data_IF_257644170465
#
_entry.id   IF_257644170465
#
_cell.length_a   1.000
_cell.length_b   1.000
_cell.length_c   1.000
_cell.angle_alpha   90.00
_cell.angle_beta   90.00
_cell.angle_gamma   90.00
#
_symmetry.space_group_name_H-M   'P 1'
#
loop_
_entity.id
_entity.type
_entity.pdbx_description
1 polymer ?
#
# COMPACT_ATOMS: atom_id res chain seq x y z
N UNK A 1 14.26 6.91 -20.14
CA UNK A 1 15.35 5.82 -20.07
C UNK A 1 14.96 4.57 -20.48
N UNK A 2 14.50 3.39 -21.08
CA UNK A 2 13.70 2.37 -21.92
C UNK A 2 14.42 1.54 -21.07
N UNK A 3 13.66 0.38 -19.98
CA UNK A 3 14.64 -0.86 -19.59
C UNK A 3 13.63 -1.68 -20.04
N UNK A 4 13.65 -2.42 -20.91
CA UNK A 4 13.53 -3.60 -21.24
C UNK A 4 12.15 -4.86 -20.54
N UNK A 5 11.48 -5.19 -21.98
CA UNK A 5 10.47 -5.87 -21.58
C UNK A 5 11.19 -7.19 -21.53
N UNK A 6 10.91 -8.25 -20.99
CA UNK A 6 11.04 -9.31 -20.67
C UNK A 6 10.01 -9.98 -21.28
N UNK A 7 10.26 -10.73 -22.07
CA UNK A 7 8.76 -12.01 -23.13
C UNK A 7 8.28 -12.87 -21.87
N UNK A 8 7.32 -13.04 -21.05
CA UNK A 8 6.83 -14.30 -20.70
C UNK A 8 5.32 -13.75 -20.12
N UNK A 9 4.45 -14.08 -20.88
CA UNK A 9 2.51 -13.93 -21.15
C UNK A 9 2.57 -12.63 -21.02
N UNK A 10 1.44 -12.27 -21.79
CA UNK A 10 1.06 -10.79 -21.81
C UNK A 10 -0.37 -10.93 -20.72
N UNK A 11 -0.04 -10.83 -19.36
CA UNK A 11 -1.03 -10.85 -18.43
C UNK A 11 -1.08 -9.84 -17.32
N UNK A 12 -0.20 -8.84 -17.92
CA UNK A 12 0.22 -7.34 -16.80
C UNK A 12 1.45 -6.61 -17.34
N UNK A 13 1.42 -5.37 -16.91
CA UNK A 13 2.42 -4.61 -17.03
C UNK A 13 2.84 -3.68 -15.57
N UNK A 14 3.48 -3.98 -15.49
CA UNK A 14 3.59 -2.93 -13.73
C UNK A 14 4.37 -1.78 -14.39
N UNK A 15 4.43 -0.64 -14.18
CA UNK A 15 5.08 0.18 -14.53
C UNK A 15 5.55 1.16 -12.90
N UNK A 16 7.21 1.41 -13.40
CA UNK A 16 7.52 2.11 -12.27
C UNK A 16 7.70 3.51 -11.92
N UNK A 17 7.28 4.56 -11.43
CA UNK A 17 7.15 5.93 -11.41
C UNK A 17 8.81 6.54 -10.58
N UNK A 18 9.22 7.61 -11.30
CA UNK A 18 9.92 8.48 -10.84
C UNK A 18 9.44 9.21 -10.09
N UNK A 19 8.50 9.86 -10.27
CA UNK A 19 8.07 10.76 -8.97
C UNK A 19 7.78 9.97 -7.61
N UNK A 20 7.26 8.64 -7.94
CA UNK A 20 7.03 8.07 -6.43
C UNK A 20 8.43 7.42 -5.85
N UNK A 21 9.17 7.55 -6.58
CA UNK A 21 10.90 6.89 -5.95
C UNK A 21 11.18 8.02 -5.36
N UNK A 22 10.94 9.47 -6.27
CA UNK A 22 11.39 10.09 -5.26
C UNK A 22 10.54 10.83 -3.41
N UNK A 23 9.51 10.54 -3.75
CA UNK A 23 8.91 10.66 -2.62
C UNK A 23 9.27 9.48 -1.67
N UNK A 24 9.97 8.83 -1.90
CA UNK A 24 10.56 7.68 -0.84
C UNK A 24 9.81 6.39 -1.13
N UNK A 25 8.45 6.35 -1.87
CA UNK A 25 7.74 5.08 -2.15
C UNK A 25 8.27 4.10 -2.87
N UNK A 26 9.04 2.87 -2.13
CA UNK A 26 9.88 1.77 -2.82
C UNK A 26 9.03 0.63 -2.76
N UNK A 27 7.99 0.05 -3.20
CA UNK A 27 8.55 -0.35 -4.88
C UNK A 27 8.32 0.48 -6.24
N UNK A 28 7.83 2.04 -5.87
CA UNK A 28 8.00 3.08 -6.89
C UNK A 28 6.57 2.45 -8.35
N UNK A 29 5.25 1.50 -7.96
CA UNK A 29 4.46 0.92 -8.78
C UNK A 29 3.64 1.89 -9.03
N UNK A 30 3.22 2.41 -10.72
CA UNK A 30 2.06 2.99 -10.85
C UNK A 30 1.02 2.88 -10.53
N UNK A 31 0.33 2.67 -9.86
CA UNK A 31 -0.83 1.74 -9.66
C UNK A 31 -1.98 2.15 -10.88
N UNK A 32 -1.96 3.53 -11.44
CA UNK A 32 -3.07 4.33 -11.91
C UNK A 32 -2.89 3.70 -13.70
N UNK A 33 -1.68 3.37 -14.11
CA UNK A 33 -1.41 2.36 -15.79
C UNK A 33 -0.81 1.39 -15.53
N UNK A 34 -0.50 0.83 -14.47
CA UNK A 34 -0.33 -0.70 -14.18
C UNK A 34 -1.53 -1.40 -14.33
N UNK A 35 -1.43 -2.63 -14.88
CA UNK A 35 -2.23 -3.09 -15.02
C UNK A 35 -2.30 -4.93 -15.28
N UNK A 36 -3.26 -5.60 -14.56
CA UNK A 36 -3.32 -6.64 -14.87
C UNK A 36 -4.44 -7.10 -15.18
N UNK A 37 -4.29 -8.38 -16.41
CA UNK A 37 -5.37 -8.54 -16.86
C UNK A 37 -5.84 -10.60 -16.52
N UNK A 38 -4.64 -10.96 -15.61
CA UNK A 38 -5.58 -11.79 -14.71
C UNK A 38 -6.34 -11.18 -13.34
N UNK A 39 -5.41 -9.93 -13.35
CA UNK A 39 -6.67 -9.37 -11.87
C UNK A 39 -6.59 -10.14 -10.50
N UNK A 40 -7.77 -10.24 -10.18
CA UNK A 40 -8.65 -10.89 -9.11
C UNK A 40 -8.43 -12.37 -9.25
N UNK A 41 -8.89 -12.72 -10.19
CA UNK A 41 -8.37 -14.39 -10.70
C UNK A 41 -7.62 -15.04 -9.60
N UNK A 42 -6.27 -14.83 -10.23
CA UNK A 42 -5.14 -15.61 -9.67
C UNK A 42 -4.46 -15.43 -8.26
N UNK A 43 -5.33 -14.40 -7.14
CA UNK A 43 -5.50 -14.43 -6.04
C UNK A 43 -5.97 -15.05 -4.92
N UNK A 44 -5.07 -15.73 -3.91
CA UNK A 44 -5.37 -17.01 -3.05
C UNK A 44 -6.73 -16.15 -2.56
N UNK A 45 -7.86 -16.73 -1.68
CA UNK A 45 -8.98 -16.31 -1.27
C UNK A 45 -8.44 -15.26 -0.06
N UNK A 46 -7.53 -15.69 0.42
CA UNK A 46 -7.28 -14.93 1.63
C UNK A 46 -6.63 -13.59 1.63
N UNK A 47 -5.74 -13.56 0.20
CA UNK A 47 -5.41 -11.81 -0.08
C UNK A 47 -6.42 -10.92 -0.56
N UNK A 48 -7.03 -11.70 -1.40
CA UNK A 48 -8.52 -10.73 -1.62
C UNK A 48 -9.64 -10.07 -0.85
N UNK A 49 -9.63 -10.66 -0.21
CA UNK A 49 -10.52 -10.33 1.72
C UNK A 49 -9.42 -9.32 2.21
N UNK A 50 -8.29 -9.36 2.47
CA UNK A 50 -8.03 -8.14 2.92
C UNK A 50 -6.82 -6.56 1.67
N UNK A 51 -6.92 -7.43 0.53
CA UNK A 51 -6.51 -6.47 -0.51
C UNK A 51 -8.01 -5.73 -0.81
N UNK A 52 -9.23 -6.07 -0.87
CA UNK A 52 -10.40 -5.28 -0.96
C UNK A 52 -10.38 -4.23 -0.05
N UNK A 53 -10.09 -4.67 1.30
CA UNK A 53 -10.47 -3.77 2.73
C UNK A 53 -9.61 -2.64 2.30
N UNK A 54 -8.09 -3.17 2.34
CA UNK A 54 -6.93 -2.11 2.16
C UNK A 54 -7.28 -1.43 0.63
N UNK A 55 -7.90 -1.50 -0.23
CA UNK A 55 -7.53 -0.64 -1.25
C UNK A 55 -8.62 0.86 -0.81
N UNK A 56 -9.75 0.44 -0.64
CA UNK A 56 -11.14 0.96 0.22
C UNK A 56 -10.34 2.01 1.47
N UNK A 57 -9.79 1.64 2.46
CA UNK A 57 -9.08 2.79 3.38
C UNK A 57 -8.04 3.41 2.95
N UNK A 58 -7.30 2.97 1.74
CA UNK A 58 -6.51 3.74 0.89
C UNK A 58 -7.03 4.96 -0.07
N UNK A 59 -7.78 4.64 -0.48
CA UNK A 59 -8.59 5.29 -1.24
C UNK A 59 -9.44 6.49 -0.63
N UNK A 60 -9.89 6.23 0.46
CA UNK A 60 -10.54 6.76 1.39
C UNK A 60 -9.56 7.91 2.18
N UNK A 61 -8.44 7.64 2.43
CA UNK A 61 -7.01 8.23 3.23
C UNK A 61 -6.43 8.94 2.05
N UNK A 62 -6.75 8.80 0.76
CA UNK A 62 -5.76 9.62 -0.30
C UNK A 62 -7.19 11.39 -0.93
N UNK A 63 -8.68 10.87 -0.55
CA UNK A 63 -9.58 11.70 -0.30
C UNK A 63 -9.56 12.68 0.65
N UNK A 64 -8.89 12.19 2.15
CA UNK A 64 -8.87 12.70 3.33
C UNK A 64 -7.92 13.92 2.93
N UNK A 65 -6.45 12.98 3.05
CA UNK A 65 -5.33 13.73 2.55
C UNK A 65 -5.43 15.61 1.73
N UNK A 66 -6.45 15.12 1.11
CA UNK A 66 -6.35 16.38 -0.05
C UNK A 66 -7.32 17.22 0.41
N UNK A 67 -8.23 17.01 1.21
CA UNK A 67 -9.19 17.63 2.31
C UNK A 67 -8.48 18.47 3.04
N UNK A 68 -7.55 17.51 3.70
CA UNK A 68 -6.96 18.36 5.03
C UNK A 68 -5.97 19.79 4.74
N UNK A 69 -5.11 19.58 3.47
CA UNK A 69 -4.93 20.46 2.99
C UNK A 69 -5.68 22.39 3.29
N UNK A 70 -7.17 21.63 3.09
CA UNK A 70 -7.53 22.97 2.75
C UNK A 70 -8.63 23.48 4.50
N UNK A 71 -8.31 22.71 5.45
CA UNK A 71 -8.78 22.41 6.68
C UNK A 71 -8.45 22.60 7.51
N UNK A 72 -9.12 23.94 8.60
CA UNK A 72 -8.70 24.57 9.72
C UNK A 72 -8.92 23.58 11.14
N UNK A 73 -9.59 22.93 10.97
CA UNK A 73 -10.26 22.03 12.38
C UNK A 73 -10.59 20.11 11.33
N UNK A 74 -10.15 19.25 12.20
CA UNK A 74 -9.97 18.19 11.74
C UNK A 74 -11.28 17.42 13.08
N UNK A 75 -11.78 16.74 13.09
CA UNK A 75 -12.67 15.91 14.03
C UNK A 75 -11.78 14.86 14.05
N UNK A 76 -11.90 14.10 15.40
CA UNK A 76 -11.45 12.98 15.65
C UNK A 76 -11.47 11.95 14.86
N UNK A 77 -12.17 11.55 14.48
CA UNK A 77 -12.50 10.35 12.98
C UNK A 77 -11.41 10.54 12.51
N UNK A 78 -11.69 11.86 11.77
CA UNK A 78 -10.79 12.25 10.47
C UNK A 78 -9.16 11.79 10.61
N UNK A 79 -9.42 12.64 11.83
CA UNK A 79 -7.77 12.75 12.69
C UNK A 79 -6.86 10.99 12.75
N UNK A 80 -7.89 10.03 13.15
CA UNK A 80 -7.72 8.69 13.29
C UNK A 80 -7.66 7.81 12.07
N UNK A 81 -8.51 8.33 10.86
CA UNK A 81 -8.72 7.44 9.65
C UNK A 81 -7.45 8.38 9.08
N UNK A 82 -6.81 9.27 8.94
CA UNK A 82 -5.51 9.72 8.35
C UNK A 82 -3.99 8.89 8.93
N UNK A 83 -4.15 9.32 10.12
CA UNK A 83 -3.42 8.40 11.20
C UNK A 83 -2.89 6.87 10.45
N UNK A 84 -3.83 5.74 10.39
CA UNK A 84 -4.23 4.81 9.81
C UNK A 84 -3.88 4.62 8.57
N UNK A 85 -4.15 5.42 7.54
CA UNK A 85 -4.10 5.73 6.54
C UNK A 85 -2.43 6.19 5.94
N UNK A 86 -1.15 6.61 6.54
CA UNK A 86 0.30 7.14 6.79
C UNK A 86 0.93 5.88 7.35
N UNK A 87 -0.48 4.93 8.11
CA UNK A 87 0.45 3.45 8.69
C UNK A 87 0.26 2.51 7.62
N UNK A 88 -0.43 2.73 7.19
CA UNK A 88 -0.77 1.58 5.94
C UNK A 88 -0.07 1.89 4.73
N UNK A 89 0.71 3.20 4.35
CA UNK A 89 1.47 3.84 3.12
C UNK A 89 3.01 3.33 3.69
N UNK A 90 3.54 3.32 4.77
CA UNK A 90 4.72 3.19 5.62
C UNK A 90 4.72 1.28 5.56
N UNK A 91 3.51 1.08 5.79
CA UNK A 91 3.61 -0.60 5.71
C UNK A 91 3.95 -1.49 4.60
N UNK A 92 4.33 -0.44 3.64
CA UNK A 92 4.34 -1.20 2.11
C UNK A 92 5.40 -0.55 1.23
N UNK A 93 6.32 0.36 2.61
CA UNK A 93 7.77 0.55 2.35
C UNK A 93 8.61 -0.65 2.10
N UNK A 94 8.87 -1.89 1.20
CA UNK A 94 10.13 -2.88 1.04
C UNK A 94 11.23 -1.97 1.27
N UNK A 95 12.03 -3.34 1.88
CA UNK A 95 13.58 -2.65 1.86
C UNK A 95 13.87 -3.86 -0.24
N UNK A 96 14.60 -3.33 -0.75
CA UNK A 96 14.84 -4.22 -1.53
C UNK A 96 15.65 -5.91 -1.05
N UNK A 97 15.53 -7.16 -1.74
CA UNK A 97 15.96 -7.98 -1.50
C UNK A 97 15.13 -8.47 -0.29
N UNK A 98 13.85 -7.90 0.40
CA UNK A 98 13.47 -8.77 1.51
C UNK A 98 11.89 -9.36 1.36
N UNK A 99 12.44 -10.39 0.10
CA UNK A 99 10.88 -10.62 -0.60
C UNK A 99 9.59 -11.89 1.29
N UNK A 100 8.15 -11.21 1.19
CA UNK A 100 7.71 -11.55 2.23
C UNK A 100 7.34 -12.92 1.18
N UNK A 101 6.61 -13.49 2.62
CA UNK A 101 6.25 -15.10 2.18
C UNK A 101 4.54 -14.63 1.93
N UNK A 102 3.46 -15.16 1.63
CA UNK A 102 2.18 -15.03 1.05
C UNK A 102 1.73 -14.82 2.61
N UNK A 103 1.91 -15.72 3.61
CA UNK A 103 1.30 -15.63 5.01
C UNK A 103 1.55 -14.52 5.68
N UNK A 104 2.82 -14.03 5.51
CA UNK A 104 3.44 -13.02 6.02
C UNK A 104 2.68 -11.82 5.63
N UNK A 105 2.62 -11.49 4.01
CA UNK A 105 1.62 -10.13 3.38
C UNK A 105 0.58 -10.55 3.63
N UNK A 106 -0.14 -11.30 3.81
CA UNK A 106 -1.49 -11.69 4.66
C UNK A 106 -1.52 -10.83 5.98
N UNK A 107 -0.99 -11.60 6.96
CA UNK A 107 -0.74 -11.34 8.22
C UNK A 107 -0.55 -9.74 8.38
N UNK A 108 0.16 -9.09 7.67
CA UNK A 108 0.82 -7.70 7.46
C UNK A 108 -0.05 -6.83 6.98
N UNK A 109 -0.89 -7.68 6.03
CA UNK A 109 -1.94 -6.44 5.56
C UNK A 109 -2.76 -6.57 6.78
N UNK A 110 -3.26 -7.78 7.17
CA UNK A 110 -4.36 -7.97 8.02
C UNK A 110 -4.44 -6.80 9.21
N UNK A 111 -3.07 -6.82 9.33
CA UNK A 111 -2.96 -6.09 11.27
C UNK A 111 -2.75 -4.82 10.41
N UNK A 112 -2.39 -4.06 9.57
CA UNK A 112 -2.56 -2.87 9.33
C UNK A 112 -3.75 -2.48 8.97
N UNK A 113 -4.93 -3.87 8.23
CA UNK A 113 -6.92 -2.86 7.83
C UNK A 113 -7.24 -3.11 8.87
N UNK A 114 -7.26 -4.03 10.30
CA UNK A 114 -7.67 -4.00 11.49
C UNK A 114 -7.38 -3.20 12.63
N UNK A 115 -6.26 -2.13 12.24
CA UNK A 115 -5.85 -1.04 13.49
C UNK A 115 -4.86 -1.55 14.15
N UNK A 116 -4.40 -3.24 14.17
CA UNK A 116 -3.26 -3.36 15.24
C UNK A 116 -2.37 -2.32 15.37
N UNK A 117 -1.74 -1.71 14.37
CA UNK A 117 -1.30 -0.90 14.62
C UNK A 117 -1.15 0.30 14.93
N UNK A 118 -2.34 0.53 15.22
CA UNK A 118 -2.80 2.07 15.74
C UNK A 118 -1.79 2.73 16.91
N UNK A 119 -1.43 1.64 17.50
CA UNK A 119 -0.93 1.78 18.92
C UNK A 119 0.26 2.48 18.46
N UNK A 120 0.88 2.34 17.40
CA UNK A 120 2.29 2.86 17.14
C UNK A 120 2.72 3.89 16.27
N UNK A 121 3.69 4.35 16.75
CA UNK A 121 3.63 5.71 15.54
C UNK A 121 4.27 5.64 14.33
N UNK A 122 3.63 5.86 13.64
CA UNK A 122 4.27 5.82 12.16
C UNK A 122 5.58 5.57 11.91
N UNK A 123 6.97 6.17 12.17
CA UNK A 123 8.14 5.74 12.30
C UNK A 123 8.02 4.45 12.97
N UNK A 124 7.49 3.94 14.06
CA UNK A 124 7.48 2.37 14.64
C UNK A 124 7.12 1.12 13.84
N UNK A 125 6.34 1.30 13.04
CA UNK A 125 5.61 0.69 12.00
C UNK A 125 6.37 -0.06 11.00
N UNK A 126 7.02 0.39 10.24
CA UNK A 126 8.10 -0.61 9.53
C UNK A 126 9.30 -1.26 10.61
N UNK A 127 9.60 -0.86 11.85
CA UNK A 127 10.35 -1.61 12.80
C UNK A 127 9.95 -2.76 13.46
N UNK A 128 8.47 -3.02 13.58
CA UNK A 128 7.76 -3.85 14.75
C UNK A 128 6.81 -4.77 13.70
N UNK A 129 6.98 -5.15 11.99
CA UNK A 129 6.58 -6.09 10.89
C UNK A 129 7.92 -6.45 10.75
N UNK A 130 7.27 -8.26 10.23
CA UNK A 130 7.96 -8.67 9.86
C UNK A 130 8.59 -8.43 8.52
N UNK A 131 10.01 -8.81 8.49
CA UNK A 131 11.06 -7.86 7.72
C UNK A 131 12.27 -8.81 7.30
#
# INVERSE_FOLDING_TARGET
MKITGSELGHDGQNFLSADLFNAGIRTAINVGISVSRVGSAAQIKAIKQVAGKLKLELAQFAELEAFVQFASDLDKATQNQLARGQRLRELFKQSQSSPLSVEEQIATIYTGVNGYLDVLETVQVKKNLIQ
#
